data_IF_847480236570
#
_entry.id   IF_847480236570
#
_cell.length_a   1.000
_cell.length_b   1.000
_cell.length_c   1.000
_cell.angle_alpha   90.00
_cell.angle_beta   90.00
_cell.angle_gamma   90.00
#
_symmetry.space_group_name_H-M   'P 1'
#
loop_
_entity.id
_entity.type
_entity.pdbx_description
1 polymer ?
#
# COMPACT_ATOMS: atom_id res chain seq x y z
N UNK A 1 -13.43 33.33 -14.96
CA UNK A 1 -14.39 31.97 -14.42
C UNK A 1 -13.46 31.45 -13.29
N UNK A 2 -13.86 31.32 -12.34
CA UNK A 2 -13.46 30.55 -10.74
C UNK A 2 -13.09 29.41 -11.28
N UNK A 3 -11.59 29.04 -11.14
CA UNK A 3 -11.42 27.54 -11.13
C UNK A 3 -11.75 27.15 -9.25
N UNK A 4 -12.61 26.56 -8.82
CA UNK A 4 -12.78 26.34 -7.51
C UNK A 4 -12.08 24.75 -7.75
N UNK A 5 -11.08 24.97 -6.86
CA UNK A 5 -10.16 24.11 -6.90
C UNK A 5 -9.60 22.76 -6.03
N UNK A 6 -8.87 21.86 -6.17
CA UNK A 6 -8.74 20.51 -5.73
C UNK A 6 -8.14 19.92 -4.33
N UNK A 7 -8.69 19.53 -3.85
CA UNK A 7 -7.63 18.84 -2.74
C UNK A 7 -8.25 17.68 -1.75
N UNK A 8 -7.79 16.67 -1.92
CA UNK A 8 -9.06 15.69 -0.60
C UNK A 8 -7.82 14.46 -0.27
N UNK A 9 -6.93 14.18 -1.36
CA UNK A 9 -6.02 13.04 -1.36
C UNK A 9 -4.69 13.23 -0.52
N UNK A 10 -4.61 15.02 -0.60
CA UNK A 10 -3.18 15.68 -0.68
C UNK A 10 -3.17 16.14 0.76
N UNK A 11 -3.91 16.70 1.22
CA UNK A 11 -3.97 17.87 2.56
C UNK A 11 -3.86 16.65 4.01
N UNK A 12 -3.40 15.11 3.54
CA UNK A 12 -3.58 14.20 4.67
C UNK A 12 -3.29 14.55 5.92
N UNK A 13 -2.81 15.35 6.64
CA UNK A 13 -1.77 15.34 7.76
C UNK A 13 -1.87 16.51 8.82
N UNK A 14 -2.71 16.67 8.98
CA UNK A 14 -2.79 17.92 9.82
C UNK A 14 -3.47 17.73 11.40
N UNK A 15 -3.41 17.16 12.35
CA UNK A 15 -3.66 17.39 13.74
C UNK A 15 -4.57 16.15 13.65
N UNK A 16 -4.24 15.44 15.10
CA UNK A 16 -5.05 14.65 15.57
C UNK A 16 -4.61 15.28 16.88
N UNK A 17 -5.66 15.82 17.66
CA UNK A 17 -5.31 16.61 19.34
C UNK A 17 -6.37 15.82 19.68
N UNK A 18 -6.46 14.40 20.47
CA UNK A 18 -6.97 14.34 21.61
C UNK A 18 -6.19 12.62 22.18
N UNK A 19 -5.87 12.95 22.72
CA UNK A 19 -5.56 11.71 24.44
C UNK A 19 -5.41 10.76 24.17
N UNK A 20 -4.28 10.17 23.93
CA UNK A 20 -4.43 8.66 24.41
C UNK A 20 -3.10 8.20 25.18
N UNK A 21 -2.82 8.47 26.20
CA UNK A 21 -1.39 7.97 27.05
C UNK A 21 -2.11 6.31 27.51
N UNK A 22 -1.14 5.89 26.74
CA UNK A 22 -1.00 3.96 26.86
C UNK A 22 -0.18 3.33 25.92
N UNK A 23 1.36 2.67 26.23
CA UNK A 23 2.01 2.22 25.81
C UNK A 23 1.99 0.78 25.73
N UNK A 24 1.07 -0.26 24.85
CA UNK A 24 0.89 -1.45 25.07
C UNK A 24 1.51 -1.97 23.90
N UNK A 25 2.87 -2.91 23.78
CA UNK A 25 3.60 -3.55 23.19
C UNK A 25 2.64 -4.38 21.98
N UNK A 26 2.54 -3.87 20.78
CA UNK A 26 1.15 -4.76 20.13
C UNK A 26 2.19 -5.59 19.54
N UNK A 27 1.84 -6.77 19.87
CA UNK A 27 2.03 -7.91 19.68
C UNK A 27 0.68 -7.86 18.75
N UNK A 28 0.83 -8.36 17.16
CA UNK A 28 -0.46 -8.35 16.20
C UNK A 28 -1.23 -9.91 16.80
N UNK A 29 -1.94 -9.66 17.74
CA UNK A 29 -2.73 -11.11 18.22
C UNK A 29 -2.77 -11.73 16.15
N UNK A 30 -2.72 -12.95 15.60
CA UNK A 30 -2.96 -13.24 14.51
C UNK A 30 -4.30 -13.37 14.72
N UNK A 31 -5.42 -12.56 14.18
CA UNK A 31 -6.89 -12.74 14.30
C UNK A 31 -7.16 -14.05 13.66
N UNK A 32 -7.68 -15.00 14.80
CA UNK A 32 -8.76 -16.10 14.32
C UNK A 32 -9.87 -15.80 13.60
N UNK A 33 -9.92 -15.54 12.39
CA UNK A 33 -11.01 -15.58 11.86
C UNK A 33 -11.66 -16.57 10.92
N UNK A 34 -12.94 -16.71 10.82
CA UNK A 34 -13.25 -17.46 10.26
C UNK A 34 -13.75 -16.89 8.38
N UNK A 35 -13.08 -15.77 8.24
CA UNK A 35 -13.51 -14.74 7.15
C UNK A 35 -12.95 -15.54 6.17
N UNK A 36 -13.19 -15.33 4.83
CA UNK A 36 -12.90 -16.41 3.78
C UNK A 36 -11.71 -15.57 3.02
N UNK A 37 -10.79 -15.67 3.00
CA UNK A 37 -10.10 -14.87 2.09
C UNK A 37 -10.14 -14.27 0.52
N UNK A 38 -11.41 -14.62 0.05
CA UNK A 38 -11.72 -13.40 -0.99
C UNK A 38 -12.53 -12.64 -0.44
N UNK A 39 -13.17 -12.34 1.11
CA UNK A 39 -13.57 -11.49 1.65
C UNK A 39 -12.89 -10.31 1.70
N UNK A 40 -11.88 -10.42 2.33
CA UNK A 40 -10.62 -9.33 2.19
C UNK A 40 -10.29 -8.75 1.04
N UNK A 41 -10.37 -9.45 -0.05
CA UNK A 41 -9.91 -8.56 -1.27
C UNK A 41 -11.48 -7.93 -1.83
N UNK A 42 -12.41 -8.57 -1.62
CA UNK A 42 -13.74 -7.49 -1.88
C UNK A 42 -13.95 -6.08 -0.89
N UNK A 43 -13.13 -6.75 0.54
CA UNK A 43 -13.17 -5.33 1.38
C UNK A 43 -11.99 -4.52 1.14
N UNK A 44 -11.13 -4.80 0.51
CA UNK A 44 -9.88 -4.01 -0.16
C UNK A 44 -10.49 -3.07 -1.29
N UNK A 45 -11.18 -3.41 -2.03
CA UNK A 45 -11.67 -3.04 -3.31
C UNK A 45 -13.10 -1.58 -2.75
N UNK A 46 -13.78 -1.79 -1.31
CA UNK A 46 -14.60 -0.93 -1.07
C UNK A 46 -13.88 0.04 -0.74
N UNK A 47 -12.94 0.09 0.26
CA UNK A 47 -12.15 0.83 0.79
C UNK A 47 -11.19 1.64 -0.72
N UNK A 48 -10.52 0.78 -1.29
CA UNK A 48 -10.10 1.81 -2.68
C UNK A 48 -10.68 2.35 -3.38
N UNK A 49 -12.21 2.00 -3.56
CA UNK A 49 -12.99 2.89 -4.22
C UNK A 49 -13.66 4.04 -3.51
N UNK A 50 -13.52 3.87 -1.91
CA UNK A 50 -13.99 5.29 -1.57
C UNK A 50 -12.94 6.05 -1.09
N UNK A 51 -11.42 5.70 -1.63
CA UNK A 51 -10.35 6.75 -1.41
C UNK A 51 -10.10 6.49 -3.19
N UNK A 52 -10.31 6.35 -3.49
CA UNK A 52 -10.36 6.61 -5.01
C UNK A 52 -11.60 7.91 -5.58
N UNK A 53 -12.30 8.41 -4.80
CA UNK A 53 -13.90 9.04 -4.78
C UNK A 53 -12.94 10.26 -4.27
N UNK A 54 -13.44 11.39 -4.85
CA UNK A 54 -12.88 12.81 -4.97
C UNK A 54 -13.96 13.69 -3.95
N UNK A 55 -13.28 13.59 -2.71
CA UNK A 55 -13.73 14.75 -1.93
C UNK A 55 -14.14 16.29 -1.97
N UNK A 56 -14.69 17.02 -2.32
CA UNK A 56 -14.93 18.48 -2.22
C UNK A 56 -14.41 19.04 -1.23
N UNK A 57 -13.17 20.07 -1.32
CA UNK A 57 -12.60 21.15 -0.39
C UNK A 57 -13.38 22.40 -1.05
N UNK A 58 -13.51 23.04 0.22
CA UNK A 58 -13.99 24.60 0.26
C UNK A 58 -12.93 25.69 0.92
N UNK A 59 -12.58 26.50 0.26
CA UNK A 59 -11.86 27.58 1.46
C UNK A 59 -12.51 28.09 2.45
N UNK A 60 -13.92 27.61 2.94
CA UNK A 60 -14.53 28.09 4.19
C UNK A 60 -14.27 26.73 5.39
N UNK A 61 -13.38 25.74 5.09
CA UNK A 61 -13.06 24.75 6.02
C UNK A 61 -11.66 25.47 6.98
N UNK A 62 -11.83 25.66 8.79
CA UNK A 62 -10.95 26.09 9.03
C UNK A 62 -9.81 25.35 8.78
N UNK A 63 -8.49 25.88 8.91
CA UNK A 63 -6.67 25.62 8.70
C UNK A 63 -6.69 24.17 9.69
N UNK A 64 -7.96 23.60 10.49
CA UNK A 64 -8.06 22.59 11.44
C UNK A 64 -8.87 21.13 10.62
N UNK A 65 -9.23 21.70 9.52
CA UNK A 65 -10.14 20.49 9.25
C UNK A 65 -9.90 19.50 9.02
N UNK A 66 -10.57 18.19 9.92
CA UNK A 66 -9.43 16.80 10.09
C UNK A 66 -10.22 16.31 8.80
N UNK A 67 -9.25 15.46 8.44
CA UNK A 67 -9.66 14.58 6.69
C UNK A 67 -9.32 12.97 7.53
N UNK A 68 -9.77 13.02 9.02
CA UNK A 68 -10.22 11.54 9.92
C UNK A 68 -10.31 10.40 8.73
N UNK A 69 -11.33 11.04 8.07
CA UNK A 69 -12.26 9.90 7.23
C UNK A 69 -11.29 8.80 6.12
N UNK A 70 -10.04 9.33 5.59
CA UNK A 70 -9.01 9.00 4.52
C UNK A 70 -8.13 8.31 5.46
N UNK A 71 -7.61 8.95 6.51
CA UNK A 71 -6.66 8.40 7.46
C UNK A 71 -7.08 6.95 7.59
N UNK A 72 -8.07 7.21 8.64
CA UNK A 72 -9.06 5.24 8.75
C UNK A 72 -9.06 4.98 7.57
N UNK A 73 -9.60 5.16 6.24
CA UNK A 73 -9.81 4.20 5.42
C UNK A 73 -8.41 3.88 5.22
N UNK A 74 -7.25 4.13 4.89
CA UNK A 74 -5.83 4.38 4.87
C UNK A 74 -5.26 2.62 6.10
N UNK A 75 -5.27 3.13 7.26
CA UNK A 75 -5.15 2.26 8.54
C UNK A 75 -6.13 0.96 8.15
N UNK A 76 -7.60 0.68 7.82
CA UNK A 76 -8.21 -0.31 7.47
C UNK A 76 -8.14 -0.59 6.32
N UNK A 77 -7.48 -0.02 5.61
CA UNK A 77 -6.60 -0.72 4.10
C UNK A 77 -5.55 -1.86 4.29
N UNK A 78 -4.74 -0.95 4.99
CA UNK A 78 -3.50 -2.13 5.95
C UNK A 78 -3.96 -2.84 6.45
N UNK A 79 -5.27 -2.52 7.66
CA UNK A 79 -5.07 -4.06 8.18
C UNK A 79 -6.42 -4.86 7.64
N UNK A 80 -6.69 -4.26 6.25
CA UNK A 80 -6.77 -5.65 5.73
C UNK A 80 -6.07 -6.53 4.91
N UNK A 81 -5.09 -6.09 4.26
CA UNK A 81 -4.41 -6.20 3.80
C UNK A 81 -2.80 -7.32 4.72
N UNK A 82 -2.83 -6.74 5.82
CA UNK A 82 -2.04 -7.56 6.75
C UNK A 82 -2.95 -8.71 7.24
N UNK A 83 -4.07 -8.85 7.71
CA UNK A 83 -5.25 -9.81 7.90
C UNK A 83 -5.15 -10.75 6.39
N UNK A 84 -5.22 -10.41 5.39
CA UNK A 84 -5.68 -11.23 4.79
C UNK A 84 -4.10 -12.17 4.15
N UNK A 85 -2.70 -11.41 4.28
CA UNK A 85 -1.53 -12.32 4.36
C UNK A 85 -1.59 -12.92 5.24
N UNK A 86 -1.56 -12.54 7.22
CA UNK A 86 -2.00 -13.42 7.73
C UNK A 86 -2.32 -15.26 7.16
N UNK A 87 -3.63 -14.56 7.35
CA UNK A 87 -4.90 -16.09 6.72
C UNK A 87 -4.13 -16.77 6.02
N UNK A 88 -3.40 -16.11 4.91
CA UNK A 88 -2.46 -16.58 3.62
C UNK A 88 -1.69 -17.67 4.24
N UNK A 89 -0.40 -16.94 5.27
CA UNK A 89 0.46 -17.81 5.78
C UNK A 89 -0.14 -18.78 6.50
N UNK A 90 -0.76 -19.10 6.71
CA UNK A 90 -1.55 -20.06 7.73
C UNK A 90 -2.69 -21.41 6.91
N UNK A 91 -2.68 -20.78 5.51
CA UNK A 91 -3.18 -21.48 4.46
C UNK A 91 -2.87 -22.77 4.46
N UNK A 92 -3.19 -24.14 4.65
CA UNK A 92 -3.27 -25.32 3.82
C UNK A 92 -3.57 -25.47 2.74
N UNK A 93 -2.73 -25.73 1.98
CA UNK A 93 -2.94 -26.41 0.00
C UNK A 93 -3.68 -25.01 -0.39
N UNK A 94 -4.33 -25.39 -1.49
CA UNK A 94 -4.49 -24.75 -2.77
C UNK A 94 -6.13 -23.78 -2.24
N UNK A 95 -6.09 -22.28 -3.04
CA UNK A 95 -7.52 -21.94 -3.12
C UNK A 95 -7.72 -22.59 -4.40
N UNK A 96 -9.71 -22.82 -3.71
CA UNK A 96 -10.48 -23.29 -4.80
C UNK A 96 -10.66 -22.35 -5.58
N UNK A 97 -11.12 -23.21 -7.05
CA UNK A 97 -10.88 -22.18 -8.64
C UNK A 97 -12.04 -20.84 -7.86
N UNK A 98 -13.50 -21.07 -7.30
CA UNK A 98 -14.30 -20.06 -7.08
C UNK A 98 -13.48 -19.17 -6.10
N UNK A 99 -12.65 -19.13 -5.09
CA UNK A 99 -11.95 -18.57 -4.33
C UNK A 99 -11.13 -17.71 -5.38
N UNK A 100 -10.36 -18.33 -6.07
CA UNK A 100 -8.98 -17.56 -7.27
C UNK A 100 -9.45 -16.74 -8.09
N UNK A 101 -11.12 -17.15 -8.33
CA UNK A 101 -11.85 -16.11 -9.68
C UNK A 101 -12.18 -14.85 -9.27
N UNK A 102 -13.05 -14.53 -7.98
CA UNK A 102 -13.06 -13.97 -6.78
C UNK A 102 -12.15 -13.41 -6.80
N UNK A 103 -10.98 -13.33 -6.04
CA UNK A 103 -10.02 -12.52 -6.32
C UNK A 103 -9.02 -11.84 -7.12
N UNK A 104 -8.84 -12.83 -8.58
CA UNK A 104 -8.63 -12.31 -9.70
C UNK A 104 -9.60 -10.93 -9.81
N UNK A 105 -10.71 -11.13 -9.85
CA UNK A 105 -11.96 -10.17 -10.25
C UNK A 105 -11.70 -9.06 -9.16
N UNK A 106 -11.25 -9.31 -7.95
CA UNK A 106 -11.20 -8.01 -7.30
C UNK A 106 -9.97 -7.71 -7.50
N UNK A 107 -9.29 -8.14 -8.33
CA UNK A 107 -7.67 -7.58 -8.22
C UNK A 107 -7.55 -6.46 -9.51
N UNK A 108 -8.38 -7.05 -10.32
CA UNK A 108 -9.00 -6.43 -11.81
C UNK A 108 -9.76 -4.99 -11.54
N UNK A 109 -10.29 -5.12 -10.37
CA UNK A 109 -11.10 -4.01 -9.82
C UNK A 109 -10.17 -2.82 -8.92
N UNK A 110 -9.58 -3.52 -8.44
CA UNK A 110 -8.24 -2.93 -7.32
C UNK A 110 -7.42 -1.40 -8.39
N UNK A 111 -7.25 -2.58 -9.51
CA UNK A 111 -6.07 -1.72 -10.26
C UNK A 111 -6.67 -0.39 -10.66
N UNK A 112 -7.94 -0.50 -11.24
CA UNK A 112 -9.22 0.55 -11.49
C UNK A 112 -8.77 1.89 -10.50
N UNK A 113 -9.33 1.37 -9.55
CA UNK A 113 -9.09 1.98 -8.13
C UNK A 113 -7.74 2.84 -7.54
N UNK A 114 -6.72 1.85 -7.79
CA UNK A 114 -5.64 2.71 -7.51
C UNK A 114 -4.68 3.01 -8.52
N UNK A 115 -5.03 2.85 -10.02
CA UNK A 115 -4.94 4.23 -11.04
C UNK A 115 -5.04 5.30 -11.02
N UNK A 116 -6.46 5.07 -10.04
CA UNK A 116 -7.38 6.64 -10.14
C UNK A 116 -7.05 7.42 -8.98
N UNK A 117 -6.81 6.73 -7.91
CA UNK A 117 -5.85 7.43 -6.72
C UNK A 117 -4.30 8.28 -7.17
N UNK A 118 -3.66 7.34 -7.82
CA UNK A 118 -2.43 7.71 -8.67
C UNK A 118 -2.66 9.35 -9.52
N UNK A 119 -3.53 9.09 -10.05
CA UNK A 119 -3.92 10.18 -10.59
C UNK A 119 -4.04 11.91 -10.30
N UNK A 120 -4.93 11.70 -8.77
CA UNK A 120 -5.10 12.25 -7.45
C UNK A 120 -3.98 12.14 -7.14
N UNK A 121 -2.91 12.01 -7.03
CA UNK A 121 -1.56 12.07 -7.00
C UNK A 121 -0.91 13.21 -7.71
N UNK A 122 -1.19 13.20 -9.01
CA UNK A 122 -0.62 14.47 -9.80
C UNK A 122 -1.48 15.93 -9.38
N UNK A 123 -2.53 15.99 -9.29
CA UNK A 123 -3.42 16.89 -9.03
C UNK A 123 -2.81 17.32 -7.58
N UNK A 124 -2.40 16.41 -6.29
CA UNK A 124 -2.31 16.93 -5.15
C UNK A 124 -0.45 17.83 -4.96
N UNK A 125 0.01 17.28 -6.01
CA UNK A 125 1.14 17.46 -5.71
C UNK A 125 2.03 19.01 -5.61
N UNK A 126 1.33 20.04 -5.90
CA UNK A 126 1.66 21.43 -6.01
C UNK A 126 1.36 21.98 -4.30
N UNK A 127 0.45 21.36 -3.38
CA UNK A 127 0.02 21.55 -2.43
C UNK A 127 1.19 20.65 -1.04
N UNK A 128 1.31 19.40 -1.87
CA UNK A 128 2.30 18.62 -0.72
C UNK A 128 3.61 19.53 -1.01
N UNK A 129 4.27 19.92 -2.01
CA UNK A 129 5.37 20.63 -2.40
C UNK A 129 4.93 22.40 -1.22
N UNK A 130 4.07 23.05 -1.32
CA UNK A 130 3.66 24.32 -0.39
C UNK A 130 3.37 24.01 0.46
N UNK A 131 3.15 22.69 1.69
CA UNK A 131 3.40 22.43 2.72
C UNK A 131 4.44 21.67 3.31
N UNK A 132 5.36 20.96 2.40
CA UNK A 132 6.73 20.28 2.80
C UNK A 132 6.40 18.50 2.95
N UNK A 133 5.35 18.16 2.24
CA UNK A 133 4.58 16.52 2.74
C UNK A 133 4.64 15.92 1.49
N UNK A 134 5.42 15.97 0.86
CA UNK A 134 5.98 15.18 -0.86
C UNK A 134 6.72 13.91 -0.05
N UNK A 135 7.88 14.14 0.40
CA UNK A 135 8.81 13.26 1.16
C UNK A 135 7.64 11.96 2.01
N UNK A 136 6.85 12.24 2.83
CA UNK A 136 5.95 11.61 3.86
C UNK A 136 4.88 10.88 2.41
N UNK A 137 3.86 11.57 1.81
CA UNK A 137 3.51 10.69 0.54
C UNK A 137 4.04 9.76 0.14
N UNK A 138 5.34 9.92 -0.43
CA UNK A 138 6.15 8.90 -0.97
C UNK A 138 6.06 7.72 0.45
N UNK A 139 6.10 7.75 1.56
CA UNK A 139 6.52 6.79 2.70
C UNK A 139 5.02 6.12 2.24
N UNK A 140 4.20 7.06 2.72
CA UNK A 140 2.78 6.09 2.78
C UNK A 140 2.59 5.07 1.40
N UNK A 141 3.07 5.89 0.15
CA UNK A 141 2.66 4.78 -1.27
C UNK A 141 3.82 3.59 -0.81
N UNK A 142 4.91 3.61 -0.71
CA UNK A 142 6.02 3.09 -0.08
C UNK A 142 5.54 1.82 0.73
N UNK A 143 4.66 2.25 1.78
CA UNK A 143 4.09 1.11 3.23
C UNK A 143 2.90 0.74 2.38
N UNK A 144 1.87 0.71 1.48
CA UNK A 144 1.18 0.43 0.74
C UNK A 144 1.78 -0.51 -0.42
N UNK A 145 2.26 0.08 -0.55
CA UNK A 145 3.32 -0.95 -2.02
C UNK A 145 3.97 -2.04 -1.71
N UNK A 146 5.07 -2.01 -0.10
CA UNK A 146 5.04 -3.32 0.25
C UNK A 146 4.38 -4.17 1.09
N UNK A 147 3.22 -3.60 1.33
CA UNK A 147 2.09 -4.73 2.21
C UNK A 147 1.50 -5.23 0.95
N UNK A 148 1.28 -4.75 -0.67
CA UNK A 148 0.92 -5.58 -1.86
C UNK A 148 1.77 -6.89 -2.19
N UNK A 149 2.88 -6.47 -1.94
CA UNK A 149 4.20 -7.44 -2.45
C UNK A 149 3.95 -8.68 -1.39
N UNK A 150 3.58 -8.50 0.13
CA UNK A 150 3.91 -9.09 0.91
C UNK A 150 2.39 -9.89 0.52
N UNK A 151 1.53 -9.35 0.38
CA UNK A 151 0.01 -10.24 0.45
C UNK A 151 0.19 -10.99 -1.19
N UNK A 152 0.72 -10.39 -2.02
CA UNK A 152 1.23 -11.02 -3.31
C UNK A 152 1.44 -12.40 -3.28
N UNK A 153 2.66 -11.79 -2.52
CA UNK A 153 3.78 -13.67 -2.15
C UNK A 153 2.75 -14.12 -1.54
N UNK A 154 2.31 -14.40 -0.71
CA UNK A 154 1.46 -14.80 0.45
C UNK A 154 0.33 -15.50 -0.71
N UNK A 155 -0.45 -14.63 -1.75
CA UNK A 155 -1.73 -15.45 -2.28
C UNK A 155 -1.24 -16.27 -3.35
N UNK A 156 0.16 -15.80 -4.16
CA UNK A 156 0.20 -16.58 -5.07
C UNK A 156 0.33 -18.33 -5.01
N UNK A 157 1.19 -18.77 -3.36
CA UNK A 157 1.51 -19.61 -2.82
C UNK A 157 0.54 -20.52 -2.61
N UNK A 158 -1.14 -20.25 -2.85
CA UNK A 158 -2.15 -20.77 -2.81
C UNK A 158 -2.78 -20.68 -4.25
N UNK A 159 -2.52 -20.23 -5.12
CA UNK A 159 -2.73 -19.75 -6.68
C UNK A 159 -2.62 -21.11 -7.54
N UNK A 160 -3.53 -22.63 -8.03
CA UNK A 160 -3.20 -23.62 -8.83
C UNK A 160 -2.50 -22.59 -10.36
N UNK A 161 -1.27 -23.06 -10.42
CA UNK A 161 -0.44 -22.69 -11.86
C UNK A 161 -1.65 -22.47 -13.11
N UNK A 162 -2.36 -23.53 -12.94
CA UNK A 162 -3.62 -23.68 -14.43
C UNK A 162 -4.69 -22.89 -13.94
N UNK A 163 -5.11 -21.51 -12.59
CA UNK A 163 -6.05 -21.37 -12.53
C UNK A 163 -5.76 -19.52 -12.48
N UNK A 164 -6.43 -18.81 -13.43
CA UNK A 164 -5.78 -17.42 -13.03
C UNK A 164 -4.61 -16.68 -13.11
N UNK A 165 -3.54 -17.63 -12.25
CA UNK A 165 -2.25 -16.89 -11.87
C UNK A 165 -1.67 -15.97 -12.94
N UNK A 166 -1.78 -15.91 -13.99
CA UNK A 166 -0.83 -15.07 -15.32
C UNK A 166 -2.02 -13.54 -15.24
N UNK A 167 -3.24 -13.94 -14.72
CA UNK A 167 -3.97 -12.38 -14.41
C UNK A 167 -4.21 -11.81 -13.51
N UNK A 168 -3.73 -12.69 -11.85
CA UNK A 168 -3.53 -12.31 -10.79
C UNK A 168 -1.93 -11.27 -11.15
N UNK A 169 -0.68 -12.12 -11.21
CA UNK A 169 0.06 -11.38 -11.48
C UNK A 169 0.03 -10.24 -12.18
N UNK A 170 -0.45 -10.13 -13.17
CA UNK A 170 -0.31 -9.18 -13.98
C UNK A 170 -1.37 -7.79 -13.29
N UNK A 171 -2.23 -8.50 -12.82
CA UNK A 171 -3.03 -7.27 -11.81
C UNK A 171 -2.28 -6.97 -11.12
N UNK A 172 -1.37 -7.33 -10.18
CA UNK A 172 -0.42 -6.85 -8.73
C UNK A 172 0.59 -6.05 -10.01
N UNK A 173 1.20 -6.87 -11.06
CA UNK A 173 2.11 -5.70 -11.45
C UNK A 173 1.69 -4.37 -11.82
N UNK A 174 0.78 -4.41 -12.45
CA UNK A 174 -0.32 -3.20 -12.79
C UNK A 174 -0.70 -2.05 -11.27
N UNK A 175 -0.79 -2.81 -10.66
CA UNK A 175 -1.06 -2.44 -9.14
C UNK A 175 0.20 -1.06 -8.40
N UNK A 176 1.23 -2.37 -8.35
CA UNK A 176 2.22 -2.06 -7.97
C UNK A 176 3.08 -0.77 -9.20
N UNK A 177 3.03 -0.87 -10.44
CA UNK A 177 3.59 -0.05 -11.23
C UNK A 177 3.07 1.58 -10.89
N UNK A 178 1.43 1.87 -10.90
CA UNK A 178 1.11 2.46 -10.80
C UNK A 178 1.38 3.39 -9.32
N UNK A 179 1.66 2.37 -8.27
CA UNK A 179 1.56 3.23 -6.97
C UNK A 179 3.41 3.71 -7.35
N UNK A 180 4.56 3.27 -7.77
CA UNK A 180 5.92 3.51 -8.40
C UNK A 180 5.75 4.76 -9.04
N UNK A 181 4.80 5.13 -10.68
CA UNK A 181 5.00 5.99 -11.07
C UNK A 181 4.48 7.43 -10.51
N UNK A 182 3.49 7.18 -9.19
CA UNK A 182 3.27 8.14 -8.41
C UNK A 182 3.95 8.41 -7.93
N UNK A 183 5.00 7.31 -7.11
CA UNK A 183 6.14 7.98 -6.15
C UNK A 183 7.23 8.93 -6.62
N UNK A 184 7.48 7.98 -8.03
CA UNK A 184 8.59 8.77 -8.92
C UNK A 184 7.93 10.40 -9.39
N UNK A 185 6.75 10.29 -9.75
CA UNK A 185 6.46 11.58 -10.06
C UNK A 185 5.99 13.02 -8.45
N UNK A 186 6.33 12.16 -7.48
CA UNK A 186 5.79 13.09 -5.96
C UNK A 186 7.53 13.54 -5.75
N UNK A 187 8.55 12.75 -6.05
CA UNK A 187 9.99 12.64 -5.57
C UNK A 187 10.79 11.84 -6.75
N UNK A 188 11.44 11.91 -8.01
CA UNK A 188 12.09 11.52 -8.44
C UNK A 188 12.91 10.70 -8.04
N UNK A 189 13.18 9.30 -8.18
CA UNK A 189 14.24 8.48 -7.61
C UNK A 189 13.98 7.96 -5.77
N UNK A 190 12.50 8.07 -5.73
CA UNK A 190 12.09 7.56 -4.69
C UNK A 190 11.72 6.26 -4.58
N UNK A 191 12.26 5.40 -5.47
CA UNK A 191 12.20 4.06 -5.73
C UNK A 191 13.42 3.56 -6.77
N UNK A 192 13.56 2.10 -6.45
CA UNK A 192 14.94 1.40 -6.77
C UNK A 192 14.87 1.85 -8.73
N UNK A 193 15.81 1.51 -9.14
CA UNK A 193 16.13 1.78 -10.70
C UNK A 193 15.64 1.11 -11.31
N UNK A 194 15.58 0.05 -10.93
CA UNK A 194 15.07 -1.45 -11.62
C UNK A 194 13.56 -1.47 -12.26
N UNK A 195 12.91 -1.00 -10.78
CA UNK A 195 11.58 -0.76 -10.75
C UNK A 195 10.64 0.27 -11.01
N UNK A 196 11.58 1.05 -11.87
CA UNK A 196 11.10 2.07 -12.95
C UNK A 196 11.30 1.21 -14.28
N UNK A 197 12.28 0.45 -15.00
CA UNK A 197 12.49 0.17 -15.98
C UNK A 197 11.67 -0.98 -15.65
N UNK A 198 11.10 -1.95 -14.96
CA UNK A 198 10.28 -3.11 -14.89
C UNK A 198 8.56 -2.33 -15.73
N UNK A 199 8.50 -1.30 -14.82
CA UNK A 199 7.14 -0.89 -15.39
C UNK A 199 7.27 0.14 -16.41
N UNK A 200 7.72 -0.20 -17.14
CA UNK A 200 8.43 1.05 -18.44
C UNK A 200 7.87 -0.21 -19.57
N UNK A 201 8.03 -1.50 -19.13
CA UNK A 201 8.14 -2.59 -19.69
C UNK A 201 7.27 -3.30 -19.76
N UNK A 202 6.54 -3.22 -18.97
CA UNK A 202 5.01 -4.11 -18.01
C UNK A 202 3.96 -3.95 -19.84
N UNK A 203 3.65 -2.63 -20.18
CA UNK A 203 3.00 -2.36 -21.40
C UNK A 203 3.00 -3.47 -23.03
N UNK A 204 4.68 -3.72 -22.63
CA UNK A 204 5.26 -4.06 -23.98
C UNK A 204 5.62 -5.68 -24.03
N UNK A 205 5.53 -6.15 -22.28
CA UNK A 205 6.15 -7.54 -22.52
C UNK A 205 4.40 -8.39 -22.66
N UNK A 206 4.77 -9.22 -23.72
CA UNK A 206 3.39 -10.52 -23.51
C UNK A 206 2.96 -11.15 -22.48
N UNK A 207 4.53 -11.65 -21.35
CA UNK A 207 4.20 -12.30 -20.79
C UNK A 207 4.24 -12.07 -19.10
N UNK A 208 3.44 -12.69 -18.18
CA UNK A 208 2.93 -12.59 -17.38
C UNK A 208 4.72 -11.84 -16.37
N UNK A 209 4.72 -10.85 -15.85
CA UNK A 209 5.52 -11.30 -15.13
C UNK A 209 6.06 -12.06 -13.83
N UNK A 210 7.34 -12.55 -13.55
CA UNK A 210 7.84 -13.40 -13.12
C UNK A 210 7.06 -12.46 -11.22
N UNK A 211 6.90 -13.28 -10.18
CA UNK A 211 6.84 -13.28 -8.59
C UNK A 211 7.76 -12.38 -8.21
N UNK A 212 8.92 -13.14 -8.72
CA UNK A 212 9.96 -12.96 -8.16
C UNK A 212 10.68 -11.25 -8.58
N UNK A 213 10.45 -10.79 -10.06
CA UNK A 213 10.98 -9.57 -10.38
C UNK A 213 10.05 -8.35 -9.73
N UNK A 214 8.41 -9.19 -9.01
CA UNK A 214 7.61 -7.97 -8.59
C UNK A 214 8.21 -7.33 -7.22
N UNK A 215 9.03 -8.71 -6.52
CA UNK A 215 9.36 -8.29 -5.47
C UNK A 215 10.75 -7.51 -5.24
N UNK A 216 11.42 -7.58 -6.29
CA UNK A 216 12.49 -6.80 -6.45
C UNK A 216 12.40 -5.29 -7.19
N UNK A 217 11.00 -4.87 -7.56
CA UNK A 217 10.67 -3.69 -8.15
C UNK A 217 10.97 -2.44 -6.94
N UNK A 218 10.86 -2.94 -5.50
CA UNK A 218 10.43 -1.63 -4.55
C UNK A 218 11.47 -2.13 -3.61
N UNK A 219 12.52 -1.35 -2.60
CA UNK A 219 12.46 -1.42 -1.68
C UNK A 219 11.63 -0.83 -0.17
N UNK A 220 11.74 -1.67 0.97
CA UNK A 220 10.58 -1.37 1.81
C UNK A 220 11.31 -0.08 2.63
N UNK A 221 10.24 1.06 2.94
CA UNK A 221 11.00 2.14 3.88
C UNK A 221 11.33 1.87 5.19
N UNK A 222 12.36 2.76 6.11
CA UNK A 222 13.04 1.98 7.23
C UNK A 222 11.76 1.66 8.36
N UNK A 223 10.90 2.49 8.05
CA UNK A 223 9.62 2.88 8.80
C UNK A 223 8.81 1.24 8.69
N UNK A 224 8.34 0.68 7.75
CA UNK A 224 7.44 -0.32 7.67
C UNK A 224 8.15 -1.96 8.22
N UNK A 225 10.15 -2.04 7.99
CA UNK A 225 10.42 -2.89 8.61
C UNK A 225 10.74 -2.76 10.11
N UNK A 226 11.13 -1.40 10.62
CA UNK A 226 10.93 -1.12 12.08
C UNK A 226 9.78 -1.69 12.32
N UNK A 227 7.98 -1.41 11.87
CA UNK A 227 7.14 -1.38 12.52
C UNK A 227 6.70 -3.10 12.26
N UNK A 228 7.65 -4.18 11.79
CA UNK A 228 7.58 -5.36 11.47
C UNK A 228 7.03 -5.86 10.42
N UNK A 229 7.30 -5.32 9.30
CA UNK A 229 6.95 -5.55 8.00
C UNK A 229 5.11 -5.65 8.16
N UNK A 230 4.72 -4.43 8.74
CA UNK A 230 3.40 -4.38 8.91
C UNK A 230 2.55 -2.77 8.71
N UNK A 231 2.32 -2.65 7.73
CA UNK A 231 1.35 -1.16 6.91
C UNK A 231 0.48 -0.63 8.22
N UNK A 232 -0.49 -1.54 8.49
CA UNK A 232 -1.10 -1.82 9.90
C UNK A 232 -0.47 -0.76 11.19
N UNK A 233 0.52 -1.49 11.64
CA UNK A 233 1.62 -1.01 12.47
C UNK A 233 1.87 0.48 12.14
N UNK A 234 2.72 0.49 11.03
CA UNK A 234 3.04 1.37 10.73
C UNK A 234 2.15 3.09 10.82
N UNK A 235 0.90 2.54 10.16
CA UNK A 235 0.03 3.30 10.36
C UNK A 235 -1.12 3.90 11.55
N UNK A 236 -0.84 2.84 12.31
CA UNK A 236 -1.61 3.57 13.77
C UNK A 236 -0.70 4.13 14.60
N UNK A 237 0.67 3.38 14.20
CA UNK A 237 1.73 4.58 15.12
C UNK A 237 1.36 5.71 15.03
N UNK A 238 2.10 5.98 13.41
CA UNK A 238 2.08 7.29 12.94
C UNK A 238 0.43 8.20 13.21
N UNK A 239 -0.78 7.24 13.41
CA UNK A 239 -1.68 8.43 13.57
C UNK A 239 -1.92 8.53 15.32
N UNK A 240 -1.22 7.82 15.91
CA UNK A 240 -1.34 7.82 17.22
C UNK A 240 -0.34 8.73 18.06
N UNK A 241 0.24 8.78 16.89
CA UNK A 241 1.96 9.85 17.90
C UNK A 241 1.88 10.89 16.91
N UNK A 242 1.00 10.85 16.30
CA UNK A 242 0.76 12.56 15.08
C UNK A 242 1.60 12.66 14.32
N UNK A 243 2.21 11.24 13.65
CA UNK A 243 3.51 11.23 13.02
C UNK A 243 3.57 11.65 11.30
N UNK A 244 1.46 10.73 11.32
CA UNK A 244 0.96 11.23 9.92
C UNK A 244 1.56 12.86 9.44
N UNK A 245 2.29 13.27 8.82
CA UNK A 245 2.46 14.75 8.47
C UNK A 245 3.51 15.60 8.73
N UNK A 246 4.20 14.82 9.48
CA UNK A 246 5.47 15.65 9.63
C UNK A 246 6.87 15.09 9.29
N UNK A 247 7.76 16.15 8.82
CA UNK A 247 9.36 15.90 8.37
C UNK A 247 9.45 14.64 9.30
N UNK A 248 10.19 13.66 8.57
CA UNK A 248 11.12 12.53 9.40
C UNK A 248 11.82 13.04 9.95
N UNK A 249 12.09 13.95 11.09
CA UNK A 249 12.90 13.98 12.64
C UNK A 249 12.72 13.14 13.96
N UNK A 250 11.49 12.05 13.55
CA UNK A 250 11.19 11.05 14.95
C UNK A 250 10.95 9.18 14.46
N UNK A 251 11.04 8.92 15.14
CA UNK A 251 10.87 7.42 14.90
C UNK A 251 9.17 7.02 14.13
N UNK A 252 9.07 6.49 13.89
CA UNK A 252 7.75 5.60 13.32
C UNK A 252 7.43 4.62 13.54
N UNK A 253 8.31 3.64 14.94
CA UNK A 253 8.13 2.73 14.82
C UNK A 253 8.44 2.82 16.88
N UNK A 254 7.87 2.59 18.06
CA UNK A 254 8.73 2.14 19.09
C UNK A 254 9.69 1.39 19.12
N UNK A 255 10.89 2.19 19.57
CA UNK A 255 12.01 1.78 19.83
C UNK A 255 12.82 0.37 20.50
N UNK A 256 11.45 0.32 21.32
CA UNK A 256 11.24 -1.01 22.56
C UNK A 256 10.40 -1.93 22.51
N UNK A 257 9.24 -1.85 21.18
CA UNK A 257 8.88 -3.06 20.43
C UNK A 257 9.81 -4.14 20.26
N UNK A 258 9.82 -4.96 20.85
CA UNK A 258 10.69 -6.21 20.08
C UNK A 258 10.22 -6.63 18.87
N UNK A 259 10.07 -6.74 17.84
CA UNK A 259 9.54 -6.91 16.47
C UNK A 259 9.16 -7.96 16.10
N UNK A 260 7.98 -9.04 16.87
CA UNK A 260 7.67 -9.62 16.29
C UNK A 260 8.20 -10.39 15.12
N UNK A 261 9.41 -11.00 15.27
CA UNK A 261 9.69 -11.79 14.18
C UNK A 261 8.76 -12.28 13.16
N UNK A 262 7.98 -11.67 12.24
CA UNK A 262 8.05 -12.03 10.82
C UNK A 262 9.26 -11.30 10.14
N UNK A 263 10.87 -11.77 10.17
CA UNK A 263 11.56 -11.81 9.91
C UNK A 263 10.92 -11.85 8.30
N UNK A 264 11.40 -10.65 7.18
CA UNK A 264 11.48 -10.48 5.72
C UNK A 264 12.89 -10.43 5.51
N UNK A 265 13.67 -11.25 4.74
CA UNK A 265 14.38 -11.44 4.29
C UNK A 265 14.66 -11.21 2.60
N UNK A 266 14.64 -9.82 1.97
CA UNK A 266 14.57 -10.00 0.58
C UNK A 266 15.83 -9.90 0.01
N UNK A 267 16.49 -11.21 -0.53
CA UNK A 267 17.39 -11.84 -1.19
C UNK A 267 17.26 -11.70 -2.69
N UNK A 268 17.48 -10.23 -2.67
CA UNK A 268 17.36 -9.72 -3.97
C UNK A 268 18.19 -10.07 -4.87
N UNK A 269 18.79 -10.75 -5.94
CA UNK A 269 19.83 -11.07 -7.13
C UNK A 269 18.73 -11.19 -8.02
N UNK A 270 18.99 -9.81 -8.83
CA UNK A 270 18.70 -9.40 -10.49
C UNK A 270 19.69 -10.20 -10.76
N UNK A 271 19.08 -11.41 -11.57
CA UNK A 271 19.79 -12.01 -12.45
C UNK A 271 19.60 -11.41 -13.54
N UNK A 272 20.93 -10.89 -13.95
CA UNK A 272 21.15 -10.27 -15.91
C UNK A 272 20.73 -11.80 -16.31
N UNK A 273 19.40 -12.14 -16.57
CA UNK A 273 19.58 -13.31 -17.64
C UNK A 273 19.36 -12.61 -18.50
N UNK A 274 20.73 -12.16 -19.83
CA UNK A 274 20.36 -12.22 -21.02
C UNK A 274 20.66 -13.02 -21.75
N UNK A 275 19.65 -13.13 -22.94
CA UNK A 275 19.70 -14.52 -23.88
C UNK A 275 18.96 -15.34 -23.45
N UNK A 276 17.31 -15.77 -24.30
CA UNK A 276 17.32 -16.26 -25.53
C UNK A 276 15.99 -16.10 -26.18
#
# INVERSE_FOLDING_TARGET
MKVTLFLAIFMLMLMSIANANNHASATCPIPQTNTPIPAYFKEMNKILKLLSVFEPYSDARPANATFERSAKRLFRLGRTMDQASQVLMQQNGDLDKSSVEKIDNSLKLSVQYVVNITKLVEYGKPLSDKYNYTAENVQIIQGVTSQYSTLFKALIAHVPHCAAYSSITLSFAKIICALVEAMEYLQPGAFAKGGKEFCDQLPTNKNPPNPEEIECIFTPPAAFTQCGNSTTAMFKYGTDNNLMGKPQSSEWCPSNGNPSTCTYHPSCAFSQSSAW
#
